data_IF_960975638903
#
_entry.id   IF_960975638903
#
_cell.length_a   1.000
_cell.length_b   1.000
_cell.length_c   1.000
_cell.angle_alpha   90.00
_cell.angle_beta   90.00
_cell.angle_gamma   90.00
#
_symmetry.space_group_name_H-M   'P 1'
#
loop_
_entity.id
_entity.type
_entity.pdbx_description
1 polymer ?
#
# COMPACT_ATOMS: atom_id res chain seq x y z
N UNK A 1 27.24 -9.99 -8.91
CA UNK A 1 26.66 -9.63 -7.56
C UNK A 1 25.36 -9.57 -7.33
N UNK A 2 24.58 -10.39 -6.61
CA UNK A 2 23.34 -10.77 -6.30
C UNK A 2 23.02 -9.36 -5.48
N UNK A 3 21.52 -8.85 -5.58
CA UNK A 3 21.29 -7.61 -4.37
C UNK A 3 20.86 -8.57 -2.89
N UNK A 4 21.14 -8.03 -2.15
CA UNK A 4 21.58 -8.40 -1.00
C UNK A 4 19.70 -8.45 -0.50
N UNK A 5 19.63 -9.36 1.01
CA UNK A 5 18.19 -9.61 1.36
C UNK A 5 18.16 -8.46 1.80
N UNK A 6 18.65 -7.69 2.96
CA UNK A 6 18.75 -6.19 3.53
C UNK A 6 18.12 -5.12 2.16
N UNK A 7 18.71 -5.27 0.84
CA UNK A 7 18.88 -4.02 0.03
C UNK A 7 16.97 -4.42 -0.41
N UNK A 8 16.73 -5.75 -0.85
CA UNK A 8 15.59 -6.24 -1.29
C UNK A 8 14.31 -5.46 -0.36
N UNK A 9 14.59 -5.81 0.69
CA UNK A 9 13.68 -5.44 1.57
C UNK A 9 13.62 -4.23 1.77
N UNK A 10 14.56 -2.76 1.32
CA UNK A 10 14.77 -1.66 1.48
C UNK A 10 13.53 -1.58 0.20
N UNK A 11 14.12 -1.95 -0.79
CA UNK A 11 13.59 -1.59 -2.35
C UNK A 11 12.27 -1.73 -2.23
N UNK A 12 11.90 -3.16 -1.56
CA UNK A 12 10.42 -2.85 -1.89
C UNK A 12 9.16 -2.18 -0.51
N UNK A 13 9.64 -1.56 0.83
CA UNK A 13 9.38 -0.81 0.96
C UNK A 13 9.63 0.49 0.24
N UNK A 14 10.70 1.09 -0.16
CA UNK A 14 10.49 2.13 -1.17
C UNK A 14 9.97 2.10 -2.64
N UNK A 15 9.27 1.08 -2.66
CA UNK A 15 8.55 0.71 -4.26
C UNK A 15 7.03 1.09 -3.18
N UNK A 16 7.03 0.59 -2.02
CA UNK A 16 5.27 0.65 -1.55
C UNK A 16 5.22 2.34 -1.20
N UNK A 17 6.27 2.94 -0.66
CA UNK A 17 6.21 4.61 -0.35
C UNK A 17 6.20 5.26 -1.52
N UNK A 18 6.66 5.05 -2.70
CA UNK A 18 6.39 5.26 -4.15
C UNK A 18 4.54 5.28 -4.60
N UNK A 19 4.19 4.07 -4.20
CA UNK A 19 2.88 4.13 -4.71
C UNK A 19 1.83 5.09 -3.66
N UNK A 20 2.13 4.87 -2.72
CA UNK A 20 1.14 5.63 -1.23
C UNK A 20 1.37 7.00 -1.81
N UNK A 21 2.71 7.62 -1.99
CA UNK A 21 2.99 8.83 -1.86
C UNK A 21 2.05 9.42 -3.41
N UNK A 22 2.40 8.96 -4.47
CA UNK A 22 1.37 9.42 -5.74
C UNK A 22 -0.06 8.92 -5.60
N UNK A 23 -1.05 7.90 -4.65
CA UNK A 23 -1.50 8.00 -4.05
C UNK A 23 -2.48 8.74 -3.27
N UNK A 24 -1.55 9.50 -2.59
CA UNK A 24 -1.72 10.93 -1.78
C UNK A 24 -2.16 12.14 -2.42
N UNK A 25 -0.98 12.16 -3.56
CA UNK A 25 -1.01 13.74 -4.23
C UNK A 25 -2.18 13.51 -5.33
N UNK A 26 -2.19 12.27 -5.84
CA UNK A 26 -2.90 12.31 -7.35
C UNK A 26 -4.39 11.73 -6.92
N UNK A 27 -4.60 10.59 -6.19
CA UNK A 27 -5.79 10.14 -5.78
C UNK A 27 -7.52 11.32 -5.14
N UNK A 28 -7.82 12.61 -6.09
CA UNK A 28 -8.84 13.09 -5.71
C UNK A 28 -10.21 12.60 -5.54
N UNK A 29 -10.16 11.74 -5.87
CA UNK A 29 -11.57 10.46 -5.25
C UNK A 29 -11.33 9.98 -3.91
N UNK A 30 -10.20 9.40 -3.49
CA UNK A 30 -10.09 9.24 -2.09
C UNK A 30 -9.66 10.58 -1.19
N UNK A 31 -9.30 11.74 -1.43
CA UNK A 31 -9.27 12.53 -0.55
C UNK A 31 -10.59 13.45 -0.32
N UNK A 32 -11.73 13.08 -1.60
CA UNK A 32 -12.90 13.82 -0.95
C UNK A 32 -13.67 12.69 -0.54
N UNK A 33 -13.92 11.51 -0.99
CA UNK A 33 -15.42 10.65 -1.10
C UNK A 33 -14.81 9.57 0.26
N UNK A 34 -13.57 9.63 0.81
CA UNK A 34 -12.97 8.32 1.06
C UNK A 34 -11.94 8.76 2.05
N UNK A 35 -12.25 10.10 2.53
CA UNK A 35 -11.09 10.89 3.93
C UNK A 35 -10.71 9.96 4.85
N UNK A 36 -11.69 9.04 5.81
CA UNK A 36 -10.97 8.31 6.70
C UNK A 36 -10.21 7.09 5.95
N UNK A 37 -9.90 6.59 4.91
CA UNK A 37 -8.89 5.57 4.68
C UNK A 37 -8.10 6.85 3.41
N UNK A 38 -8.32 7.98 3.20
CA UNK A 38 -7.02 8.70 2.91
C UNK A 38 -6.30 9.37 4.07
N UNK A 39 -6.82 8.99 5.48
CA UNK A 39 -5.72 9.66 6.63
C UNK A 39 -5.61 7.97 6.89
N UNK A 40 -5.99 6.90 6.82
CA UNK A 40 -5.22 6.10 7.06
C UNK A 40 -3.70 5.81 6.08
N UNK A 41 -4.19 6.15 4.89
CA UNK A 41 -2.65 5.68 3.81
C UNK A 41 -1.73 6.50 4.47
N UNK A 42 -2.12 8.05 4.93
CA UNK A 42 -1.28 8.87 5.34
C UNK A 42 -0.54 8.25 6.60
N UNK A 43 -1.46 7.92 7.25
CA UNK A 43 -0.11 7.38 9.15
C UNK A 43 -0.03 6.30 8.49
N UNK A 44 -0.06 5.65 7.54
CA UNK A 44 0.73 4.08 6.86
C UNK A 44 1.93 4.57 6.53
N UNK A 45 1.89 5.84 5.24
CA UNK A 45 3.02 5.92 4.31
C UNK A 45 4.32 6.68 5.88
N UNK A 46 3.68 7.87 6.40
CA UNK A 46 4.63 8.10 8.00
C UNK A 46 5.45 6.60 8.61
N UNK A 47 4.40 5.54 9.02
CA UNK A 47 5.22 4.23 9.58
C UNK A 47 6.21 4.00 8.38
N UNK A 48 5.50 3.74 7.28
CA UNK A 48 6.82 3.33 6.63
C UNK A 48 8.18 3.84 6.43
N UNK A 49 7.73 5.15 6.06
CA UNK A 49 9.08 6.37 6.65
C UNK A 49 9.77 5.77 7.90
N UNK A 50 9.04 6.08 9.43
CA UNK A 50 9.66 5.28 9.99
C UNK A 50 10.73 4.22 9.89
N UNK A 51 9.89 3.28 9.59
CA UNK A 51 10.45 1.26 9.69
C UNK A 51 11.81 1.85 8.63
N UNK A 52 11.60 2.66 7.31
CA UNK A 52 13.07 2.59 6.57
C UNK A 52 14.31 3.25 7.22
N UNK A 53 13.80 4.35 7.78
CA UNK A 53 14.99 5.18 8.90
C UNK A 53 15.53 3.73 9.68
N UNK A 54 14.65 3.20 10.61
CA UNK A 54 15.03 2.08 11.42
C UNK A 54 15.74 1.09 10.77
N UNK A 55 15.30 0.61 9.39
CA UNK A 55 15.94 -0.46 8.63
C UNK A 55 17.41 0.25 8.27
N UNK A 56 17.47 1.66 7.50
CA UNK A 56 18.85 2.31 7.57
C UNK A 56 19.86 2.26 8.58
N UNK A 57 19.34 2.01 10.46
CA UNK A 57 20.43 2.50 11.07
C UNK A 57 20.58 1.41 11.82
N UNK A 58 19.75 0.40 11.97
CA UNK A 58 19.86 -1.13 12.19
C UNK A 58 19.10 -1.96 11.74
N UNK A 59 19.78 -2.97 11.06
CA UNK A 59 19.21 -3.96 10.71
C UNK A 59 18.69 -5.13 11.32
N UNK A 60 18.17 -5.13 12.68
CA UNK A 60 17.62 -6.05 14.02
C UNK A 60 16.77 -6.65 13.15
N UNK A 61 16.56 -8.41 13.74
CA UNK A 61 15.42 -8.98 13.14
C UNK A 61 14.36 -8.70 14.03
N UNK A 62 14.27 -7.85 14.84
CA UNK A 62 13.24 -7.53 15.55
C UNK A 62 12.52 -6.40 15.18
N UNK A 63 13.22 -5.35 14.38
CA UNK A 63 12.86 -4.28 13.43
C UNK A 63 12.16 -5.05 12.07
N UNK A 64 13.11 -5.73 11.30
CA UNK A 64 12.48 -6.80 10.40
C UNK A 64 10.97 -7.08 10.95
N UNK A 65 10.33 -8.11 11.96
CA UNK A 65 9.40 -8.70 12.21
C UNK A 65 7.89 -7.68 12.19
N UNK A 66 8.71 -6.40 12.76
CA UNK A 66 7.29 -5.22 13.32
C UNK A 66 7.41 -4.80 11.89
N UNK A 67 8.43 -4.48 10.70
CA UNK A 67 7.87 -4.12 9.87
C UNK A 67 6.98 -5.12 8.91
N UNK A 68 7.54 -6.55 8.99
CA UNK A 68 7.43 -7.32 7.84
C UNK A 68 5.59 -7.17 8.75
N UNK A 69 5.17 -7.54 10.02
CA UNK A 69 3.79 -7.73 10.55
C UNK A 69 3.24 -5.82 10.15
N UNK A 70 3.30 -5.05 10.36
CA UNK A 70 2.85 -3.44 9.74
C UNK A 70 2.57 -4.20 8.42
N UNK A 71 3.34 -4.23 7.23
CA UNK A 71 2.94 -4.49 5.89
C UNK A 71 2.16 -5.54 5.44
N UNK A 72 2.59 -6.58 6.10
CA UNK A 72 1.04 -7.65 6.04
C UNK A 72 -0.44 -6.81 6.40
N UNK A 73 -0.54 -6.85 7.75
CA UNK A 73 -1.60 -5.65 8.12
C UNK A 73 -2.37 -4.74 6.99
N UNK A 74 -0.79 -4.28 6.87
CA UNK A 74 -1.21 -2.81 5.21
C UNK A 74 -2.03 -3.77 4.24
N UNK A 75 -0.92 -4.20 4.07
CA UNK A 75 -1.59 -5.39 2.77
C UNK A 75 -3.17 -6.21 2.28
N UNK A 76 -3.50 -6.32 3.88
CA UNK A 76 -4.83 -7.43 4.40
C UNK A 76 -5.66 -5.97 4.33
N UNK A 77 -5.35 -5.29 4.59
CA UNK A 77 -6.41 -3.57 4.89
C UNK A 77 -6.53 -3.18 3.47
N UNK A 78 -5.92 -3.11 2.92
CA UNK A 78 -6.02 -3.01 1.39
C UNK A 78 -6.85 -3.72 0.55
N UNK A 79 -6.57 -5.01 0.72
CA UNK A 79 -7.07 -6.29 -0.02
C UNK A 79 -9.07 -5.91 0.26
N UNK A 80 -9.04 -5.67 2.18
CA UNK A 80 -10.68 -5.39 2.38
C UNK A 80 -11.24 -4.31 1.71
N UNK A 81 -10.25 -3.62 1.75
CA UNK A 81 -11.00 -1.84 1.29
C UNK A 81 -11.30 -2.28 -0.10
N UNK A 82 -10.59 -3.20 -1.05
CA UNK A 82 -10.98 -3.51 -2.41
C UNK A 82 -12.72 -4.66 -1.90
N UNK A 83 -12.49 -5.50 -1.58
CA UNK A 83 -13.31 -6.74 -1.69
C UNK A 83 -14.89 -5.88 -1.14
N UNK A 84 -14.60 -4.63 0.05
CA UNK A 84 -15.87 -4.41 0.60
C UNK A 84 -16.04 -2.30 -0.06
N UNK A 85 -15.59 -2.49 -1.11
CA UNK A 85 -15.37 -0.82 -2.16
C UNK A 85 -15.52 0.32 -0.52
N UNK A 86 -14.75 -0.12 0.36
CA UNK A 86 -14.89 0.75 2.33
C UNK A 86 -14.27 2.58 1.55
N UNK A 87 -13.10 2.76 0.27
CA UNK A 87 -13.34 4.06 0.58
C UNK A 87 -14.18 5.06 -0.45
N UNK A 88 -14.91 4.13 -0.84
CA UNK A 88 -15.87 4.52 -1.92
C UNK A 88 -17.81 3.95 -1.60
N UNK A 89 -17.79 3.44 -0.58
CA UNK A 89 -18.99 2.81 -0.40
C UNK A 89 -20.35 3.08 -0.75
N UNK A 90 -19.98 4.64 -0.48
CA UNK A 90 -21.43 5.67 -0.08
C UNK A 90 -21.29 6.37 -2.08
N UNK A 91 -20.65 5.80 -3.29
CA UNK A 91 -20.75 6.31 -4.69
C UNK A 91 -21.46 4.79 -5.19
N UNK A 92 -21.66 3.69 -4.58
CA UNK A 92 -22.21 3.01 -5.32
C UNK A 92 -22.38 1.50 -4.79
N UNK A 93 -23.97 1.24 -5.14
CA UNK A 93 -24.27 0.01 -4.18
C UNK A 93 -23.91 -1.35 -5.23
N UNK A 94 -23.13 -1.41 -6.08
CA UNK A 94 -22.67 -2.26 -6.98
C UNK A 94 -21.41 -2.75 -6.35
N UNK A 95 -21.60 -4.20 -5.65
CA UNK A 95 -20.71 -4.87 -4.80
C UNK A 95 -19.51 -5.09 -5.25
N UNK A 96 -18.72 -4.76 -6.35
CA UNK A 96 -17.74 -4.90 -6.98
C UNK A 96 -17.06 -3.11 -7.20
N UNK A 97 -17.83 -2.02 -6.95
CA UNK A 97 -17.51 -0.98 -7.48
C UNK A 97 -15.92 -0.83 -7.11
N UNK A 98 -15.58 -0.88 -5.81
CA UNK A 98 -14.25 -1.29 -4.80
C UNK A 98 -13.57 -1.63 -5.66
N UNK A 99 -13.64 -2.71 -6.22
CA UNK A 99 -12.56 -4.02 -6.93
C UNK A 99 -11.94 -2.70 -8.61
N UNK A 100 -13.43 -2.26 -9.09
CA UNK A 100 -12.96 -1.53 -10.22
C UNK A 100 -12.71 -0.27 -10.01
N UNK A 101 -12.96 0.07 -8.81
CA UNK A 101 -11.80 1.56 -8.56
C UNK A 101 -10.33 1.42 -8.26
N UNK A 102 -10.13 0.43 -7.60
CA UNK A 102 -8.90 0.24 -7.14
C UNK A 102 -7.81 -0.56 -8.07
N UNK A 103 -8.46 -1.46 -8.99
CA UNK A 103 -7.85 -2.44 -10.18
C UNK A 103 -8.79 -2.42 -11.43
N UNK A 104 -9.55 -1.24 -11.83
CA UNK A 104 -10.43 -1.16 -12.84
C UNK A 104 -9.25 -0.53 -14.47
N UNK A 105 -7.85 -0.01 -13.48
CA UNK A 105 -6.78 0.43 -14.41
C UNK A 105 -7.70 1.66 -16.12
N UNK A 106 -8.31 2.56 -15.09
CA UNK A 106 -9.49 3.50 -16.09
C UNK A 106 -10.59 2.94 -16.71
N UNK A 107 -11.10 2.04 -16.19
CA UNK A 107 -12.61 1.20 -16.90
C UNK A 107 -13.80 2.78 -16.88
N UNK A 108 -14.43 3.09 -17.80
CA UNK A 108 -14.94 4.29 -18.01
C UNK A 108 -16.46 3.40 -16.91
N UNK A 109 -16.58 4.94 -16.12
CA UNK A 109 -17.73 5.06 -14.87
C UNK A 109 -17.23 4.18 -13.57
N UNK A 110 -15.85 4.24 -13.69
CA UNK A 110 -15.60 3.71 -12.20
C UNK A 110 -15.03 4.77 -11.36
N UNK A 111 -14.75 5.50 -11.51
CA UNK A 111 -14.16 6.99 -10.52
C UNK A 111 -12.32 6.26 -11.08
N UNK A 112 -12.36 5.48 -11.54
CA UNK A 112 -10.48 4.60 -11.43
C UNK A 112 -9.79 5.64 -12.52
N UNK A 113 -8.73 6.04 -12.20
CA UNK A 113 -7.96 6.68 -13.03
C UNK A 113 -6.54 5.35 -13.47
N UNK A 114 -6.00 5.26 -14.47
CA UNK A 114 -5.15 4.02 -14.96
C UNK A 114 -3.89 4.50 -13.74
N UNK A 115 -3.39 5.67 -13.61
CA UNK A 115 -2.20 5.88 -12.46
C UNK A 115 -2.83 5.34 -10.69
N UNK A 116 -3.79 5.71 -10.78
CA UNK A 116 -4.47 5.74 -9.36
C UNK A 116 -4.12 4.23 -9.14
N UNK A 117 -5.32 3.07 -10.16
CA UNK A 117 -5.31 1.82 -9.76
C UNK A 117 -3.58 1.06 -9.78
N UNK A 118 -2.94 1.38 -10.59
CA UNK A 118 -1.31 1.25 -10.65
C UNK A 118 -0.79 1.53 -9.58
N UNK A 119 -0.79 2.60 -9.16
CA UNK A 119 -0.15 3.15 -7.47
C UNK A 119 -0.61 2.68 -7.00
N UNK A 120 -1.83 2.11 -6.43
CA UNK A 120 -2.58 0.84 -5.66
C UNK A 120 -1.78 -0.59 -5.41
N UNK A 121 -1.53 -0.79 -6.84
CA UNK A 121 -0.89 -2.23 -7.22
C UNK A 121 0.01 -2.13 -6.50
N UNK A 122 0.80 -1.22 -6.71
CA UNK A 122 2.37 -0.92 -6.15
C UNK A 122 2.60 -0.64 -4.90
N UNK A 123 1.47 -0.25 -4.17
CA UNK A 123 1.76 -0.32 -2.59
C UNK A 123 1.28 -1.61 -2.34
N UNK A 124 0.18 -2.61 -2.68
CA UNK A 124 -0.05 -3.36 -2.27
C UNK A 124 1.02 -4.68 -2.54
N UNK A 125 1.51 -4.83 -3.74
CA UNK A 125 2.35 -5.45 -4.28
C UNK A 125 4.14 -4.85 -3.19
N UNK A 126 4.16 -3.90 -3.43
CA UNK A 126 5.27 -3.58 -2.29
C UNK A 126 5.05 -4.27 -0.87
N UNK A 127 3.81 -3.51 -0.44
CA UNK A 127 3.54 -4.18 0.98
C UNK A 127 3.78 -5.67 1.29
N UNK A 128 2.93 -6.64 0.30
CA UNK A 128 3.55 -7.77 0.39
C UNK A 128 4.31 -8.76 0.06
N UNK A 129 5.03 -7.76 -0.57
CA UNK A 129 7.00 -7.88 -0.88
C UNK A 129 7.55 -7.65 0.81
N UNK A 130 7.43 -6.39 1.44
CA UNK A 130 8.03 -6.48 2.44
C UNK A 130 7.47 -7.19 3.34
N UNK A 131 6.18 -7.70 3.36
CA UNK A 131 5.79 -8.39 4.30
C UNK A 131 6.75 -10.06 4.37
N UNK A 132 6.51 -10.62 3.06
CA UNK A 132 7.42 -11.51 3.29
C UNK A 132 9.10 -11.78 3.01
N UNK A 133 9.35 -10.40 2.55
CA UNK A 133 10.74 -10.53 2.79
C UNK A 133 11.21 -10.31 4.25
N UNK A 134 10.20 -9.33 5.32
CA UNK A 134 10.63 -9.57 6.35
C UNK A 134 11.13 -11.00 7.41
N UNK A 135 9.80 -11.84 6.89
CA UNK A 135 9.39 -12.83 7.38
C UNK A 135 10.30 -14.11 7.64
N UNK A 136 11.15 -13.74 6.50
CA UNK A 136 12.04 -15.48 6.15
C UNK A 136 13.15 -15.55 7.56
N UNK A 137 13.55 -16.54 7.76
CA UNK A 137 14.83 -16.52 8.61
C UNK A 137 15.79 -16.87 7.41
N UNK A 138 16.95 -16.27 8.18
CA UNK A 138 18.34 -16.22 7.24
C UNK A 138 18.68 -17.64 8.03
#
# INVERSE_FOLDING_TARGET
>A
MGVSREEKLVISLVIQLAGGIYLVFYDHTLYTFGVLHYYALLAYLLLDVIFLIMLLFSYSPKIRHIVGFFSALGAFAMVLDALFGLPISKYSTTPIYGMRYLFGFGLPGTGSLFGTSLAFSILLLGSTATAFLATRSS
#
